data_IF_948044837521
#
_entry.id   IF_948044837521
#
_cell.length_a   1.000
_cell.length_b   1.000
_cell.length_c   1.000
_cell.angle_alpha   90.00
_cell.angle_beta   90.00
_cell.angle_gamma   90.00
#
_symmetry.space_group_name_H-M   'P 1'
#
loop_
_entity.id
_entity.type
_entity.pdbx_description
1 polymer ?
#
# COMPACT_ATOMS: atom_id res chain seq x y z
N UNK A 1 -1.44 8.05 -4.75
CA UNK A 1 -1.89 9.17 -3.72
C UNK A 1 -0.64 10.32 -3.41
N UNK A 2 0.51 9.63 -3.61
CA UNK A 2 1.55 10.82 -2.88
C UNK A 2 2.03 11.33 -4.48
N UNK A 3 1.73 11.19 -5.19
CA UNK A 3 2.10 11.49 -6.71
C UNK A 3 0.78 13.03 -6.79
N UNK A 4 -0.64 12.47 -6.00
CA UNK A 4 -1.73 13.21 -6.42
C UNK A 4 -1.39 14.26 -5.27
N UNK A 5 -0.87 13.82 -4.31
CA UNK A 5 -1.28 14.83 -3.38
C UNK A 5 0.28 16.34 -3.17
N UNK A 6 1.48 15.79 -3.99
CA UNK A 6 2.22 16.22 -4.66
C UNK A 6 2.21 17.38 -5.71
N UNK A 7 1.15 16.70 -6.56
CA UNK A 7 0.58 17.87 -7.98
C UNK A 7 -0.40 18.84 -7.20
N UNK A 8 -1.17 18.49 -6.04
CA UNK A 8 -2.15 19.24 -5.83
C UNK A 8 -1.06 20.31 -5.01
N UNK A 9 -0.09 20.19 -4.53
CA UNK A 9 0.56 21.60 -3.53
C UNK A 9 1.25 22.59 -4.92
N UNK A 10 1.41 22.16 -6.08
CA UNK A 10 1.83 23.16 -7.00
C UNK A 10 0.61 24.14 -7.37
N UNK A 11 0.88 25.20 -6.93
CA UNK A 11 -0.52 26.28 -7.07
C UNK A 11 -0.55 26.69 -8.21
N UNK A 12 -1.77 27.09 -8.16
CA UNK A 12 -2.49 27.74 -9.62
C UNK A 12 -3.04 27.02 -10.81
N UNK A 13 -4.14 27.14 -11.69
CA UNK A 13 -4.81 27.10 -12.99
C UNK A 13 -4.15 25.27 -13.18
N UNK A 14 -3.46 24.87 -12.99
CA UNK A 14 -3.39 23.87 -13.74
C UNK A 14 -3.30 22.35 -13.05
N UNK A 15 -4.05 22.58 -11.72
CA UNK A 15 -4.35 21.37 -10.57
C UNK A 15 -3.92 19.81 -11.56
N UNK A 16 -5.70 20.23 -12.21
CA UNK A 16 -6.47 19.09 -12.92
C UNK A 16 -5.51 18.51 -14.10
N UNK A 17 -4.68 19.61 -14.67
CA UNK A 17 -3.74 18.84 -15.44
C UNK A 17 -2.60 18.13 -14.93
N UNK A 18 -2.49 18.29 -14.11
CA UNK A 18 -0.98 17.62 -13.48
C UNK A 18 -1.57 16.39 -12.50
N UNK A 19 -2.30 16.64 -12.02
CA UNK A 19 -3.20 15.03 -11.59
C UNK A 19 -3.58 14.38 -12.54
N UNK A 20 -3.89 14.68 -14.00
CA UNK A 20 -4.09 13.66 -15.01
C UNK A 20 -3.10 13.11 -15.62
N UNK A 21 -2.05 13.73 -15.72
CA UNK A 21 -0.67 13.31 -16.03
C UNK A 21 -0.15 12.69 -15.15
N UNK A 22 -0.07 12.92 -13.78
CA UNK A 22 0.39 11.64 -12.64
C UNK A 22 -0.48 10.40 -13.17
N UNK A 23 -2.01 10.70 -13.27
CA UNK A 23 -2.29 9.48 -13.01
C UNK A 23 -1.92 8.88 -14.33
N UNK A 24 -2.25 9.55 -15.57
CA UNK A 24 -1.61 8.95 -16.65
C UNK A 24 -0.27 8.14 -16.52
N UNK A 25 0.78 8.71 -16.15
CA UNK A 25 2.30 8.44 -15.48
C UNK A 25 1.85 6.75 -15.06
N UNK A 26 1.01 6.99 -14.27
CA UNK A 26 1.37 5.40 -13.58
C UNK A 26 0.10 4.95 -14.27
N UNK A 27 -0.38 4.85 -14.80
CA UNK A 27 -1.09 3.94 -15.37
C UNK A 27 -0.23 2.97 -16.77
N UNK A 28 0.29 4.06 -17.44
CA UNK A 28 1.26 3.81 -18.45
C UNK A 28 2.91 3.34 -17.84
N UNK A 29 3.15 3.72 -16.74
CA UNK A 29 4.10 2.63 -15.94
C UNK A 29 3.47 1.11 -15.30
N UNK A 30 2.45 0.96 -14.71
CA UNK A 30 1.87 -0.17 -14.73
C UNK A 30 1.66 -0.86 -15.80
N UNK A 31 1.33 -0.87 -16.50
CA UNK A 31 0.76 -1.64 -18.28
C UNK A 31 2.30 -2.07 -18.96
N UNK A 32 3.04 -0.72 -19.05
CA UNK A 32 4.28 -1.19 -19.37
C UNK A 32 5.13 -2.24 -18.88
N UNK A 33 5.12 -2.25 -17.17
CA UNK A 33 5.97 -3.08 -16.31
C UNK A 33 5.24 -4.61 -16.33
N UNK A 34 3.76 -4.69 -16.32
CA UNK A 34 3.26 -5.80 -16.54
C UNK A 34 3.66 -6.49 -18.08
N UNK A 35 3.80 -4.97 -19.39
CA UNK A 35 3.87 -6.26 -20.73
C UNK A 35 5.24 -6.52 -20.56
N UNK A 36 6.04 -5.94 -20.23
CA UNK A 36 7.33 -6.37 -19.78
C UNK A 36 7.45 -7.85 -19.52
N UNK A 37 7.49 -7.79 -18.43
CA UNK A 37 7.39 -9.20 -17.86
C UNK A 37 6.52 -10.29 -18.11
N UNK A 38 5.86 -10.35 -18.46
CA UNK A 38 4.83 -11.43 -19.16
C UNK A 38 5.23 -11.19 -20.64
N UNK A 39 6.17 -10.51 -20.96
CA UNK A 39 6.94 -11.00 -22.23
C UNK A 39 8.33 -11.65 -22.10
N UNK A 40 8.91 -11.33 -21.09
CA UNK A 40 10.18 -12.05 -20.23
C UNK A 40 10.05 -13.67 -20.17
N UNK A 41 8.74 -13.32 -19.38
CA UNK A 41 8.04 -14.79 -18.81
C UNK A 41 8.08 -15.36 -20.00
N UNK A 42 7.08 -15.38 -20.96
CA UNK A 42 6.22 -16.02 -21.99
C UNK A 42 7.83 -16.71 -22.89
N UNK A 43 9.14 -15.80 -23.24
CA UNK A 43 10.18 -15.61 -24.11
C UNK A 43 11.13 -16.72 -23.84
N UNK A 44 11.20 -16.80 -22.26
CA UNK A 44 12.23 -17.23 -21.59
C UNK A 44 12.10 -18.17 -20.29
N UNK A 45 10.92 -19.38 -20.59
CA UNK A 45 11.11 -20.30 -19.84
C UNK A 45 12.10 -20.69 -18.31
N UNK A 46 13.76 -20.77 -19.22
CA UNK A 46 14.28 -21.23 -18.52
C UNK A 46 14.97 -19.97 -17.64
N UNK A 47 14.80 -18.88 -17.67
CA UNK A 47 15.29 -18.09 -16.65
C UNK A 47 14.36 -17.83 -15.44
N UNK A 48 13.02 -18.80 -15.80
CA UNK A 48 11.91 -18.99 -14.67
C UNK A 48 12.49 -20.07 -13.65
N UNK A 49 12.67 -21.54 -14.51
CA UNK A 49 13.48 -22.52 -14.08
C UNK A 49 14.83 -22.28 -13.16
N UNK A 50 15.65 -22.01 -13.55
CA UNK A 50 16.69 -20.96 -13.02
C UNK A 50 16.47 -20.33 -11.31
N UNK A 51 15.56 -19.74 -11.77
CA UNK A 51 15.34 -18.83 -10.57
C UNK A 51 14.59 -19.68 -9.45
N UNK A 52 13.88 -20.40 -9.86
CA UNK A 52 12.93 -21.33 -8.58
C UNK A 52 14.27 -22.85 -8.24
N UNK A 53 14.79 -22.69 -8.95
CA UNK A 53 16.24 -23.54 -8.90
C UNK A 53 16.23 -24.21 -7.28
N UNK A 54 16.70 -22.51 -6.19
CA UNK A 54 17.42 -22.32 -5.47
C UNK A 54 16.50 -21.67 -4.95
N UNK A 55 16.43 -21.81 -2.97
CA UNK A 55 15.53 -20.49 -2.19
C UNK A 55 16.25 -19.03 -2.55
N UNK A 56 17.98 -19.41 -2.44
CA UNK A 56 18.65 -18.01 -2.52
C UNK A 56 18.72 -17.61 -3.39
N UNK A 57 18.92 -18.09 -4.78
CA UNK A 57 18.61 -17.57 -6.38
C UNK A 57 17.19 -16.92 -6.66
N UNK A 58 16.06 -16.97 -6.18
CA UNK A 58 14.53 -16.73 -6.05
C UNK A 58 14.91 -15.58 -4.75
N UNK A 59 15.12 -15.47 -3.70
CA UNK A 59 15.64 -14.36 -2.50
C UNK A 59 16.27 -13.48 -3.47
N UNK A 60 17.32 -13.36 -3.98
CA UNK A 60 18.23 -12.06 -4.89
C UNK A 60 17.82 -11.70 -6.03
N UNK A 61 17.21 -12.93 -6.61
CA UNK A 61 15.77 -12.36 -7.71
C UNK A 61 15.21 -11.15 -7.76
N UNK A 62 14.05 -11.46 -6.57
CA UNK A 62 13.16 -10.66 -5.74
C UNK A 62 13.63 -9.09 -5.58
N UNK A 63 14.78 -9.46 -4.42
CA UNK A 63 15.45 -8.04 -4.72
C UNK A 63 15.82 -7.37 -5.52
N UNK A 64 17.00 -7.62 -6.74
CA UNK A 64 17.30 -7.10 -7.35
C UNK A 64 15.87 -6.83 -8.54
N UNK A 65 14.93 -7.55 -9.04
CA UNK A 65 13.69 -6.97 -9.57
C UNK A 65 13.08 -5.91 -8.57
N UNK A 66 12.45 -5.93 -7.26
CA UNK A 66 12.22 -4.91 -6.74
C UNK A 66 12.75 -3.22 -6.67
N UNK A 67 13.78 -3.39 -6.65
CA UNK A 67 15.10 -2.42 -6.66
C UNK A 67 15.37 -1.90 -7.98
N UNK A 68 15.13 -2.30 -8.75
CA UNK A 68 15.09 -2.29 -10.66
C UNK A 68 13.85 -0.97 -10.66
N UNK A 69 12.65 -2.74 -10.49
CA UNK A 69 11.39 -1.18 -10.48
C UNK A 69 10.91 -0.32 -9.72
N UNK A 70 11.42 -0.38 -8.56
CA UNK A 70 11.33 1.20 -7.39
C UNK A 70 12.43 1.99 -8.45
N UNK A 71 13.53 1.84 -8.79
CA UNK A 71 14.55 2.81 -9.27
C UNK A 71 13.83 3.19 -10.68
N UNK A 72 13.44 2.16 -11.39
CA UNK A 72 12.94 2.81 -12.61
C UNK A 72 11.53 3.62 -12.43
N UNK A 73 10.63 3.90 -11.71
CA UNK A 73 9.17 4.03 -10.95
C UNK A 73 10.23 5.44 -10.15
N UNK A 74 10.90 6.11 -9.81
CA UNK A 74 11.72 7.23 -9.70
C UNK A 74 12.05 7.77 -10.54
N UNK A 75 13.12 7.46 -11.66
CA UNK A 75 13.13 7.84 -12.62
C UNK A 75 11.91 8.23 -13.61
N UNK A 76 10.69 7.31 -13.65
CA UNK A 76 9.57 8.18 -14.14
C UNK A 76 8.84 9.31 -13.67
N UNK A 77 9.05 9.41 -12.03
CA UNK A 77 9.16 10.89 -11.63
C UNK A 77 7.34 10.16 -10.72
N UNK A 78 7.51 8.85 -10.29
CA UNK A 78 6.92 8.29 -9.51
C UNK A 78 7.34 7.64 -7.91
N UNK A 79 6.52 7.25 -7.04
CA UNK A 79 7.02 7.15 -5.78
C UNK A 79 8.00 5.71 -5.93
N UNK A 80 9.03 5.55 -5.47
CA UNK A 80 8.96 4.30 -5.26
C UNK A 80 8.79 3.06 -5.34
N UNK A 81 8.10 3.35 -3.72
CA UNK A 81 6.75 2.63 -3.14
C UNK A 81 5.79 1.76 -4.60
N UNK A 82 5.83 2.42 -5.49
CA UNK A 82 4.62 2.04 -6.37
C UNK A 82 5.45 1.06 -7.18
N UNK A 83 6.88 0.73 -7.76
CA UNK A 83 7.79 0.00 -8.61
C UNK A 83 8.02 -0.90 -7.36
N UNK A 84 7.95 -1.24 -6.26
CA UNK A 84 8.10 -2.22 -5.52
C UNK A 84 6.60 -2.85 -5.34
N UNK A 85 5.80 -2.40 -5.34
CA UNK A 85 4.74 -2.69 -5.76
C UNK A 85 4.51 -3.71 -6.63
N UNK A 86 4.27 -3.16 -7.74
CA UNK A 86 4.64 -3.36 -9.17
C UNK A 86 5.24 -5.02 -9.24
N UNK A 87 6.61 -4.96 -8.48
CA UNK A 87 7.23 -6.01 -8.44
C UNK A 87 6.69 -6.98 -7.71
N UNK A 88 6.23 -7.00 -6.78
CA UNK A 88 5.29 -7.81 -5.95
C UNK A 88 4.06 -8.46 -6.87
N UNK A 89 3.70 -7.71 -7.65
CA UNK A 89 2.23 -8.30 -8.61
C UNK A 89 2.94 -9.59 -9.65
N UNK A 90 4.28 -8.54 -10.17
CA UNK A 90 4.71 -9.57 -11.42
C UNK A 90 5.52 -10.74 -10.91
N UNK A 91 5.77 -10.84 -9.58
CA UNK A 91 6.33 -11.88 -9.26
C UNK A 91 5.66 -13.11 -8.88
N UNK A 92 4.19 -12.18 -8.24
CA UNK A 92 2.68 -13.33 -8.05
C UNK A 92 2.38 -13.70 -9.21
N UNK A 93 2.60 -12.93 -10.01
CA UNK A 93 1.85 -13.24 -11.36
C UNK A 93 2.58 -14.32 -11.98
N UNK A 94 3.88 -14.52 -11.95
CA UNK A 94 4.80 -15.50 -12.35
C UNK A 94 4.20 -16.80 -12.14
N UNK A 95 3.90 -17.02 -10.88
CA UNK A 95 3.29 -17.86 -10.09
C UNK A 95 2.65 -18.98 -10.83
N UNK A 96 1.27 -18.42 -11.58
CA UNK A 96 0.44 -18.68 -12.16
C UNK A 96 0.25 -19.25 -13.53
N UNK A 97 1.44 -18.83 -14.22
CA UNK A 97 1.59 -18.97 -15.75
C UNK A 97 2.07 -20.25 -16.24
N UNK A 98 3.54 -20.63 -14.75
CA UNK A 98 4.62 -21.22 -15.89
C UNK A 98 5.14 -22.94 -14.68
N UNK A 99 3.92 -23.05 -13.72
CA UNK A 99 4.67 -23.92 -12.46
C UNK A 99 3.56 -24.97 -11.91
N UNK A 100 2.95 -26.04 -13.13
CA UNK A 100 2.96 -26.81 -12.30
C UNK A 100 3.70 -28.15 -10.95
N UNK A 101 4.82 -27.78 -11.01
CA UNK A 101 5.09 -27.90 -9.68
C UNK A 101 5.00 -27.75 -8.46
N UNK A 102 4.33 -27.66 -7.49
CA UNK A 102 4.75 -27.27 -5.95
C UNK A 102 5.63 -26.32 -5.87
N UNK A 103 7.03 -26.57 -6.13
CA UNK A 103 7.73 -25.61 -5.19
C UNK A 103 7.86 -24.52 -5.86
N UNK A 104 7.71 -23.83 -6.76
CA UNK A 104 7.26 -22.13 -6.60
C UNK A 104 6.15 -21.47 -5.73
N UNK A 105 5.49 -22.10 -5.80
CA UNK A 105 4.09 -21.78 -4.31
C UNK A 105 4.51 -22.16 -2.81
N UNK A 106 5.99 -23.17 -2.27
CA UNK A 106 6.45 -23.48 -1.08
C UNK A 106 7.58 -22.01 -1.26
N UNK A 107 7.97 -22.13 -2.04
CA UNK A 107 9.11 -20.69 -2.15
C UNK A 107 8.44 -19.65 -2.09
N UNK A 108 7.54 -18.99 -2.78
CA UNK A 108 6.87 -18.04 -2.34
C UNK A 108 5.82 -18.17 -1.23
N UNK A 109 5.50 -18.91 -0.69
CA UNK A 109 5.25 -18.74 0.78
C UNK A 109 5.73 -18.85 1.75
N UNK A 110 7.22 -19.54 1.75
CA UNK A 110 8.17 -19.34 2.68
C UNK A 110 8.86 -18.12 2.32
N UNK A 111 9.26 -17.10 1.55
CA UNK A 111 9.30 -16.11 1.64
C UNK A 111 8.58 -14.85 2.21
N UNK A 112 7.26 -15.25 1.90
CA UNK A 112 6.23 -14.15 2.64
C UNK A 112 6.27 -14.47 4.01
N UNK A 113 6.32 -15.75 4.51
CA UNK A 113 5.82 -15.77 5.85
C UNK A 113 7.73 -15.53 6.90
N UNK A 114 8.96 -15.80 6.05
CA UNK A 114 9.66 -15.10 6.50
C UNK A 114 9.99 -13.37 6.74
N UNK A 115 9.63 -12.67 5.44
CA UNK A 115 9.14 -11.28 5.43
C UNK A 115 8.53 -10.82 6.36
N UNK A 116 7.27 -11.56 6.42
CA UNK A 116 5.96 -11.54 7.40
C UNK A 116 6.89 -10.90 9.15
N UNK A 117 7.83 -11.82 9.31
CA UNK A 117 8.63 -11.98 10.31
C UNK A 117 9.58 -10.96 10.88
N UNK A 118 10.11 -11.15 9.58
CA UNK A 118 11.20 -9.67 10.14
C UNK A 118 10.78 -8.39 9.84
N UNK A 119 9.83 -7.92 8.73
CA UNK A 119 8.59 -6.79 9.21
C UNK A 119 8.08 -6.76 10.33
N UNK A 120 7.56 -7.58 10.55
CA UNK A 120 6.81 -7.32 12.41
C UNK A 120 7.79 -7.77 13.64
N UNK A 121 8.70 -8.40 13.34
CA UNK A 121 9.70 -8.13 14.30
C UNK A 121 10.68 -7.05 15.04
N UNK A 122 10.97 -6.20 13.43
CA UNK A 122 11.77 -5.35 13.23
C UNK A 122 11.86 -4.26 12.54
N UNK A 123 11.19 -4.13 11.20
CA UNK A 123 11.01 -3.30 10.84
C UNK A 123 9.92 -2.06 10.69
N UNK A 124 8.62 -2.81 11.39
CA UNK A 124 7.54 -1.74 12.03
C UNK A 124 7.96 -1.53 13.51
N UNK A 125 8.29 -2.37 13.87
CA UNK A 125 8.64 -1.27 16.03
C UNK A 125 9.99 0.32 15.43
N UNK A 126 10.62 -0.29 14.36
CA UNK A 126 12.03 0.41 14.04
C UNK A 126 10.97 1.61 13.58
N UNK A 127 10.71 1.33 11.94
CA UNK A 127 10.01 2.50 11.54
C UNK A 127 9.03 3.59 12.33
N UNK A 128 7.71 3.06 13.64
CA UNK A 128 7.27 3.84 14.28
C UNK A 128 8.52 4.23 15.51
N UNK A 129 9.57 3.56 16.09
CA UNK A 129 10.08 4.28 16.79
C UNK A 129 11.08 5.52 15.96
N UNK A 130 11.69 5.96 14.83
CA UNK A 130 11.94 6.77 14.12
C UNK A 130 10.75 7.91 13.96
N UNK A 131 9.79 7.28 13.46
CA UNK A 131 8.79 8.34 13.50
C UNK A 131 8.24 8.86 14.49
N UNK A 132 8.34 8.06 15.82
CA UNK A 132 7.77 8.99 17.09
C UNK A 132 9.54 9.82 17.38
N UNK A 133 10.31 9.19 17.06
CA UNK A 133 11.44 10.71 17.49
C UNK A 133 11.62 11.49 16.96
N UNK A 134 11.37 11.34 15.38
CA UNK A 134 11.55 12.30 14.34
C UNK A 134 10.56 13.19 14.35
N UNK A 135 9.23 13.15 14.47
CA UNK A 135 8.00 14.59 14.79
C UNK A 135 7.34 14.72 15.94
N UNK A 136 7.48 16.04 15.99
CA UNK A 136 6.87 16.59 17.55
C UNK A 136 5.52 16.65 17.10
N UNK A 137 4.88 15.61 18.52
CA UNK A 137 3.44 15.49 17.74
C UNK A 137 2.89 16.89 18.74
N UNK A 138 1.94 17.90 18.29
CA UNK A 138 1.37 18.73 18.48
C UNK A 138 0.22 18.28 18.90
N UNK A 139 -0.49 19.12 20.26
CA UNK A 139 -1.92 19.08 20.29
C UNK A 139 -2.74 19.01 19.10
N UNK A 140 -3.89 18.03 19.15
CA UNK A 140 -4.53 17.50 18.00
C UNK A 140 -5.55 18.53 18.26
N UNK A 141 -5.99 19.19 16.94
CA UNK A 141 -7.26 20.07 17.17
C UNK A 141 -8.58 19.42 17.10
N UNK A 142 -9.46 19.37 18.26
CA UNK A 142 -10.68 18.47 18.17
C UNK A 142 -11.78 18.61 17.09
N UNK A 143 -11.81 19.47 16.78
CA UNK A 143 -12.60 20.49 15.89
C UNK A 143 -12.23 19.64 13.95
N UNK A 144 -10.90 19.75 14.17
CA UNK A 144 -10.11 19.27 13.04
C UNK A 144 -10.34 17.62 12.71
N UNK A 145 -10.13 17.18 13.88
CA UNK A 145 -9.74 15.61 13.79
C UNK A 145 -11.52 15.27 13.72
N UNK A 146 -12.72 16.11 14.41
CA UNK A 146 -14.25 15.36 14.14
C UNK A 146 -14.18 15.34 12.70
N UNK A 147 -14.19 16.73 12.34
CA UNK A 147 -14.36 16.71 10.94
C UNK A 147 -14.02 15.78 9.64
N UNK A 148 -12.35 15.39 10.03
CA UNK A 148 -11.83 14.41 9.12
C UNK A 148 -12.20 13.51 9.30
N UNK A 149 -12.08 12.75 10.40
CA UNK A 149 -12.54 11.14 10.90
C UNK A 149 -13.76 10.93 10.86
N UNK A 150 -14.64 11.56 10.46
CA UNK A 150 -16.47 11.54 10.52
C UNK A 150 -16.70 11.04 8.95
N UNK A 151 -16.48 12.06 8.11
CA UNK A 151 -16.63 12.13 6.77
C UNK A 151 -15.51 10.82 6.01
N UNK A 152 -13.96 10.41 6.75
CA UNK A 152 -12.93 9.35 5.92
C UNK A 152 -14.28 8.12 6.15
N UNK A 153 -14.51 8.03 7.61
CA UNK A 153 -15.17 6.62 8.07
C UNK A 153 -16.22 6.42 7.13
N UNK A 154 -17.40 7.55 6.94
CA UNK A 154 -18.72 6.92 6.10
C UNK A 154 -18.42 7.10 4.73
N UNK A 155 -17.80 8.12 4.65
CA UNK A 155 -17.24 7.70 2.47
C UNK A 155 -16.54 6.59 1.92
N UNK A 156 -15.52 5.98 3.29
CA UNK A 156 -15.52 4.28 2.68
C UNK A 156 -16.28 3.62 2.85
N UNK A 157 -16.88 3.55 4.33
CA UNK A 157 -18.56 2.26 4.75
C UNK A 157 -19.63 2.59 3.38
N UNK A 158 -19.82 4.06 3.30
CA UNK A 158 -20.98 4.29 2.26
C UNK A 158 -20.84 3.34 0.64
N UNK A 159 -19.42 3.46 0.40
CA UNK A 159 -18.86 2.61 -0.98
C UNK A 159 -19.00 1.30 -0.60
N UNK A 160 -18.31 0.82 -0.03
CA UNK A 160 -18.24 -0.36 0.34
C UNK A 160 -18.92 -1.53 0.83
N UNK A 161 -20.07 -1.02 1.59
CA UNK A 161 -21.37 -1.83 2.06
C UNK A 161 -22.20 -2.35 0.98
N UNK A 162 -22.61 -1.69 0.05
CA UNK A 162 -22.91 -2.02 -1.09
C UNK A 162 -22.43 -3.00 -1.98
N UNK A 163 -21.10 -3.07 -2.36
CA UNK A 163 -20.03 -3.89 -2.79
C UNK A 163 -20.09 -5.00 -1.83
N UNK A 164 -19.97 -5.38 -0.52
CA UNK A 164 -19.60 -6.40 0.09
C UNK A 164 -21.07 -7.24 0.45
N UNK A 165 -22.35 -5.87 0.61
CA UNK A 165 -23.52 -6.63 0.58
C UNK A 165 -23.84 -7.82 -0.55
N UNK A 166 -23.80 -7.59 -1.72
CA UNK A 166 -23.86 -7.95 -2.68
C UNK A 166 -23.59 -9.49 -3.18
N UNK A 167 -21.91 -9.43 -1.99
CA UNK A 167 -21.38 -10.81 -2.46
C UNK A 167 -21.64 -11.75 -0.76
N UNK A 168 -22.06 -11.43 0.20
CA UNK A 168 -22.38 -11.70 1.65
C UNK A 168 -23.47 -12.06 1.71
N UNK A 169 -24.85 -11.66 1.23
CA UNK A 169 -26.21 -11.58 1.48
C UNK A 169 -26.84 -10.95 2.78
N UNK A 170 -25.79 -11.11 3.71
CA UNK A 170 -25.75 -10.54 5.03
C UNK A 170 -25.71 -9.33 5.62
N UNK A 171 -26.33 -8.69 6.43
CA UNK A 171 -26.41 -6.89 6.50
C UNK A 171 -25.66 -6.69 7.65
N UNK A 172 -25.56 -7.80 8.63
CA UNK A 172 -24.26 -7.65 9.76
C UNK A 172 -22.97 -7.56 9.47
N UNK A 173 -23.01 -8.97 8.62
CA UNK A 173 -21.22 -9.02 8.12
C UNK A 173 -21.16 -8.06 7.56
N UNK A 174 -21.80 -7.47 6.27
CA UNK A 174 -21.61 -6.57 5.56
C UNK A 174 -20.90 -5.33 6.12
N UNK A 175 -21.65 -4.45 7.32
CA UNK A 175 -21.53 -3.47 7.99
C UNK A 175 -20.02 -3.94 8.33
N UNK A 176 -19.79 -5.07 9.54
CA UNK A 176 -18.58 -5.72 10.03
C UNK A 176 -17.11 -5.39 9.26
N UNK A 177 -17.40 -5.67 8.00
CA UNK A 177 -16.26 -5.71 6.61
C UNK A 177 -16.47 -4.02 6.31
N UNK A 178 -17.20 -3.70 6.25
CA UNK A 178 -17.14 -2.36 5.65
C UNK A 178 -16.36 -1.58 6.87
N UNK A 179 -16.64 -1.67 8.06
CA UNK A 179 -15.93 -0.75 9.15
C UNK A 179 -14.07 -1.14 9.22
N UNK A 180 -14.07 -2.82 9.36
CA UNK A 180 -12.74 -3.07 9.46
C UNK A 180 -11.80 -2.56 8.37
N UNK A 181 -12.93 -2.31 7.22
CA UNK A 181 -12.18 -1.81 5.76
C UNK A 181 -11.66 -0.42 5.87
N UNK A 182 -12.21 0.10 6.76
CA UNK A 182 -11.44 1.72 7.42
C UNK A 182 -10.32 1.87 8.19
N UNK A 183 -9.64 0.77 8.73
CA UNK A 183 -8.77 0.39 9.25
C UNK A 183 -7.53 0.80 8.54
N UNK A 184 -7.05 1.95 9.10
CA UNK A 184 -5.83 2.16 8.35
C UNK A 184 -4.41 2.26 8.74
N UNK A 185 -3.76 1.94 8.04
CA UNK A 185 -2.58 1.32 8.24
C UNK A 185 -0.52 2.08 8.71
N UNK A 186 0.38 1.30 8.56
CA UNK A 186 1.48 2.09 8.28
C UNK A 186 1.70 2.71 7.01
N UNK A 187 1.20 1.98 5.82
CA UNK A 187 1.54 2.90 4.40
C UNK A 187 0.69 4.52 4.98
N UNK A 188 -0.56 4.35 5.41
CA UNK A 188 -1.16 6.30 5.13
C UNK A 188 0.22 6.85 6.37
N UNK A 189 0.88 6.21 7.59
CA UNK A 189 1.33 7.20 8.13
C UNK A 189 2.88 7.72 7.27
N UNK A 190 3.40 6.64 6.32
CA UNK A 190 4.45 6.67 5.54
C UNK A 190 4.13 7.94 4.52
N UNK A 191 2.85 7.72 3.93
CA UNK A 191 2.25 8.69 3.32
C UNK A 191 2.29 10.26 3.85
N UNK A 192 1.71 10.76 5.25
CA UNK A 192 1.82 11.67 5.93
C UNK A 192 3.26 12.06 6.37
N UNK A 193 4.02 11.00 6.74
CA UNK A 193 5.24 11.28 6.94
C UNK A 193 6.02 12.42 5.59
N UNK A 194 5.80 11.66 4.32
CA UNK A 194 6.19 12.64 3.15
C UNK A 194 5.55 13.44 3.12
N UNK A 195 4.56 13.84 3.26
CA UNK A 195 3.83 15.25 3.12
C UNK A 195 3.63 15.94 4.24
N UNK A 196 4.24 15.79 4.98
CA UNK A 196 5.04 16.39 5.91
C UNK A 196 6.38 17.46 5.38
N UNK A 197 7.45 16.17 5.32
CA UNK A 197 8.66 16.65 5.16
C UNK A 197 8.79 17.36 3.74
N UNK A 198 7.88 17.27 2.51
CA UNK A 198 7.66 18.02 1.62
C UNK A 198 7.08 19.37 1.98
N UNK A 199 6.98 19.59 3.30
CA UNK A 199 6.34 21.06 3.31
C UNK A 199 4.87 21.40 3.10
N UNK A 200 3.47 19.85 2.22
CA UNK A 200 2.41 20.06 1.85
C UNK A 200 1.66 20.23 3.20
N UNK A 201 1.94 19.88 4.43
CA UNK A 201 1.21 19.69 5.08
C UNK A 201 1.74 20.43 6.43
N UNK A 202 0.52 21.48 7.32
CA UNK A 202 1.15 22.23 9.08
C UNK A 202 1.01 20.94 9.42
N UNK A 203 2.05 21.27 10.75
CA UNK A 203 2.24 20.56 11.57
C UNK A 203 0.90 19.82 12.39
N UNK A 204 0.18 21.20 12.70
CA UNK A 204 -1.29 20.81 12.84
C UNK A 204 -2.13 19.93 12.38
N UNK A 205 -2.24 19.80 10.97
CA UNK A 205 -3.00 19.02 10.30
C UNK A 205 -2.27 17.96 10.28
N UNK A 206 -0.72 17.66 10.14
CA UNK A 206 -0.25 16.37 10.50
C UNK A 206 -0.49 15.74 11.90
N UNK A 207 -0.01 16.24 12.78
CA UNK A 207 -0.24 15.77 14.34
C UNK A 207 -2.22 14.91 14.81
N UNK A 208 -3.12 15.92 13.78
CA UNK A 208 -4.39 15.76 13.75
C UNK A 208 -4.76 14.19 12.60
N UNK A 209 -4.05 14.32 11.70
CA UNK A 209 -4.39 13.15 10.53
C UNK A 209 -3.44 12.24 11.22
N UNK A 210 -2.55 11.64 11.88
CA UNK A 210 -1.77 10.89 12.35
C UNK A 210 -2.51 10.28 13.81
N UNK A 211 -2.85 11.10 14.23
CA UNK A 211 -3.69 10.57 15.35
C UNK A 211 -5.09 9.82 15.02
N UNK A 212 -5.63 10.50 13.81
CA UNK A 212 -7.01 9.87 13.30
C UNK A 212 -6.76 8.11 12.65
N UNK A 213 -5.33 8.29 12.22
CA UNK A 213 -4.84 6.94 11.44
C UNK A 213 -4.78 5.75 12.64
N UNK A 214 -3.74 6.45 13.88
CA UNK A 214 -4.03 5.40 14.73
C UNK A 214 -5.18 5.13 15.74
N UNK A 215 -6.30 5.74 15.67
CA UNK A 215 -6.93 5.88 16.29
C UNK A 215 -8.20 4.85 15.28
N UNK A 216 -8.15 4.98 14.25
CA UNK A 216 -8.88 4.08 13.33
C UNK A 216 -8.46 2.91 12.86
N UNK A 217 -6.91 2.67 13.74
CA UNK A 217 -6.04 1.54 13.06
C UNK A 217 -6.76 0.12 14.18
N UNK A 218 -6.96 1.03 15.87
CA UNK A 218 -7.02 0.37 16.96
C UNK A 218 -8.67 0.29 16.68
N UNK A 219 -9.46 0.89 16.79
CA UNK A 219 -11.02 0.58 17.37
C UNK A 219 -11.71 0.29 15.76
N UNK A 220 -11.26 0.09 14.83
CA UNK A 220 -11.89 -0.92 13.16
C UNK A 220 -11.79 -2.46 13.81
N UNK A 221 -10.86 -2.69 13.84
CA UNK A 221 -10.27 -4.17 14.25
C UNK A 221 -11.21 -4.77 15.91
N UNK A 222 -11.51 -3.78 16.62
CA UNK A 222 -11.91 -4.25 17.73
C UNK A 222 -13.23 -4.14 17.61
N UNK A 223 -14.15 -2.63 17.18
CA UNK A 223 -15.42 -3.25 16.91
C UNK A 223 -15.75 -4.06 15.52
N UNK A 224 -15.06 -4.39 14.60
CA UNK A 224 -15.33 -5.69 14.17
C UNK A 224 -15.79 -7.20 14.93
N UNK A 225 -14.40 -7.20 15.87
CA UNK A 225 -14.42 -8.34 16.90
C UNK A 225 -15.80 -8.48 17.88
N UNK A 226 -16.46 -7.16 18.22
CA UNK A 226 -17.44 -6.96 18.73
C UNK A 226 -18.84 -7.49 18.12
N UNK A 227 -18.94 -7.03 16.60
CA UNK A 227 -19.93 -7.30 16.03
C UNK A 227 -20.04 -8.98 15.29
N UNK A 228 -18.86 -9.14 15.09
CA UNK A 228 -19.27 -10.89 14.49
C UNK A 228 -18.52 -11.69 15.09
N UNK A 229 -18.75 -11.18 16.84
CA UNK A 229 -18.96 -12.60 18.09
C UNK A 229 -19.95 -13.12 18.12
N UNK A 230 -21.22 -11.83 17.61
CA UNK A 230 -22.75 -11.75 17.62
C UNK A 230 -23.38 -13.12 16.45
#
# INVERSE_FOLDING_TARGET
TLSVATSLASSGNNQVYTLAVSLTKTIIFITLSTAIAKIIIKRKPSIYRYVFRNYHTFLTTVIIVTLSTSSLAKIAGLPEMLGAYVAGLLISYSKTIHDPTLKSRTALSRFVDEINILLGSFFIPLYFSITSYSYEITYPRIDLFIALIVPAMLAKTIVLYPIIYVKTSEKTNSVALSFLMNSRGMLEIAVLNVLFDTGILDIQIYSTLLVCSLITTIVCPLLFSKIFKK
#
